data_IF_883038675304
#
_entry.id   IF_883038675304
#
_cell.length_a   1.000
_cell.length_b   1.000
_cell.length_c   1.000
_cell.angle_alpha   90.00
_cell.angle_beta   90.00
_cell.angle_gamma   90.00
#
_symmetry.space_group_name_H-M   'P 1'
#
loop_
_entity.id
_entity.type
_entity.pdbx_description
1 polymer ?
#
# COMPACT_ATOMS: atom_id res chain seq x y z
N UNK A 1 -27.55 -7.45 18.15
CA UNK A 1 -26.94 -6.69 16.95
C UNK A 1 -28.00 -5.89 16.44
N UNK A 2 -28.37 -4.45 15.57
CA UNK A 2 -29.29 -3.73 14.94
C UNK A 2 -28.78 -4.20 13.71
N UNK A 3 -29.81 -4.02 12.90
CA UNK A 3 -29.74 -3.81 10.82
C UNK A 3 -28.38 -2.92 10.33
N UNK A 4 -28.64 -1.62 11.43
CA UNK A 4 -27.70 -0.45 11.06
C UNK A 4 -26.26 -0.44 11.28
N UNK A 5 -26.06 -1.70 12.37
CA UNK A 5 -24.25 -2.12 13.12
C UNK A 5 -23.83 -3.16 11.76
N UNK A 6 -24.96 -4.06 11.26
CA UNK A 6 -24.12 -5.00 10.09
C UNK A 6 -24.19 -4.62 9.21
N UNK A 7 -25.13 -3.58 8.45
CA UNK A 7 -24.66 -2.68 7.73
C UNK A 7 -23.31 -1.99 7.04
N UNK A 8 -22.77 -1.58 8.24
CA UNK A 8 -21.60 -0.31 8.53
C UNK A 8 -20.64 -1.41 8.71
N UNK A 9 -20.48 -2.50 9.17
CA UNK A 9 -19.29 -3.85 9.15
C UNK A 9 -19.11 -3.88 7.11
N UNK A 10 -20.23 -4.97 6.75
CA UNK A 10 -20.16 -4.89 5.39
C UNK A 10 -19.68 -3.93 4.48
N UNK A 11 -19.91 -2.87 4.60
CA UNK A 11 -19.63 -1.72 3.59
C UNK A 11 -18.20 -1.34 4.44
N UNK A 12 -17.48 -1.50 5.61
CA UNK A 12 -16.35 -0.81 6.31
C UNK A 12 -15.63 -2.48 5.25
N UNK A 13 -15.68 -3.20 5.54
CA UNK A 13 -15.02 -4.16 4.69
C UNK A 13 -15.21 -4.45 3.55
N UNK A 14 -15.93 -4.11 2.56
CA UNK A 14 -15.93 -4.00 1.00
C UNK A 14 -14.85 -2.69 1.02
N UNK A 15 -15.14 -1.93 1.71
CA UNK A 15 -14.24 -0.11 1.36
C UNK A 15 -12.68 -0.47 1.53
N UNK A 16 -12.24 -1.54 2.53
CA UNK A 16 -10.98 -1.82 2.59
C UNK A 16 -10.68 -3.01 1.53
N UNK A 17 -11.58 -4.02 1.65
CA UNK A 17 -11.01 -4.88 0.03
C UNK A 17 -10.53 -4.09 -1.05
N UNK A 18 -11.25 -3.10 -1.27
CA UNK A 18 -11.11 -2.22 -2.34
C UNK A 18 -9.99 -1.69 -2.60
N UNK A 19 -9.60 -0.68 -1.29
CA UNK A 19 -8.48 -0.23 -1.20
C UNK A 19 -6.97 -1.05 -0.87
N UNK A 20 -7.59 -2.22 -0.31
CA UNK A 20 -6.30 -3.50 -0.11
C UNK A 20 -6.19 -3.81 -2.25
N UNK A 21 -6.86 -3.52 -2.73
CA UNK A 21 -7.14 -4.32 -4.07
C UNK A 21 -6.35 -3.48 -4.98
N UNK A 22 -6.75 -2.12 -4.78
CA UNK A 22 -6.46 -0.90 -5.98
C UNK A 22 -5.06 -0.57 -5.85
N UNK A 23 -4.37 -0.82 -4.15
CA UNK A 23 -3.17 -0.50 -3.98
C UNK A 23 -2.38 -1.64 -4.21
N UNK A 24 -2.95 -2.68 -4.28
CA UNK A 24 -2.43 -4.11 -4.46
C UNK A 24 -1.84 -4.37 -6.16
N UNK A 25 -2.97 -3.81 -6.93
CA UNK A 25 -3.13 -3.56 -8.15
C UNK A 25 -2.08 -2.91 -8.76
N UNK A 26 -1.71 -1.74 -8.23
CA UNK A 26 -0.48 -0.33 -8.32
C UNK A 26 1.00 -0.96 -8.20
N UNK A 27 0.84 -1.38 -6.97
CA UNK A 27 2.15 -1.53 -6.85
C UNK A 27 2.66 -3.03 -7.22
N UNK A 28 1.31 -3.98 -8.07
CA UNK A 28 2.08 -5.02 -8.55
C UNK A 28 2.44 -4.70 -9.74
N UNK A 29 1.74 -4.14 -10.85
CA UNK A 29 2.08 -3.22 -11.82
C UNK A 29 3.22 -2.36 -12.05
N UNK A 30 3.59 -1.57 -10.82
CA UNK A 30 4.60 -0.92 -10.90
C UNK A 30 6.16 -1.72 -10.86
N UNK A 31 5.66 -2.90 -10.05
CA UNK A 31 6.90 -4.18 -9.73
C UNK A 31 7.38 -4.27 -10.77
N UNK A 32 5.89 -4.58 -11.84
CA UNK A 32 6.45 -5.37 -13.12
C UNK A 32 6.96 -4.46 -14.64
N UNK A 33 6.71 -3.46 -14.16
CA UNK A 33 7.35 -2.07 -14.75
C UNK A 33 8.48 -1.93 -14.75
N UNK A 34 8.82 -1.79 -13.41
CA UNK A 34 10.56 -2.00 -12.88
C UNK A 34 11.15 -2.82 -13.52
N UNK A 35 10.78 -4.19 -12.93
CA UNK A 35 11.81 -5.60 -13.44
C UNK A 35 11.54 -5.41 -14.90
N UNK A 36 10.54 -5.47 -16.08
CA UNK A 36 10.84 -5.98 -17.27
C UNK A 36 10.84 -4.41 -18.10
N UNK A 37 10.77 -3.30 -17.84
CA UNK A 37 10.77 -1.75 -18.31
C UNK A 37 11.40 -1.02 -17.76
N UNK A 38 12.32 -0.86 -17.10
CA UNK A 38 12.97 -0.38 -16.11
C UNK A 38 13.63 1.36 -16.40
N UNK A 39 14.07 1.03 -17.58
CA UNK A 39 14.23 2.57 -18.50
C UNK A 39 13.27 3.07 -18.56
N UNK A 40 12.26 2.61 -18.90
CA UNK A 40 11.05 3.56 -19.29
C UNK A 40 10.19 3.95 -18.22
N UNK A 41 10.05 3.55 -17.14
CA UNK A 41 10.01 3.59 -15.51
C UNK A 41 10.29 4.71 -15.13
N UNK A 42 11.95 4.69 -15.43
CA UNK A 42 12.67 5.96 -15.10
C UNK A 42 12.14 7.26 -15.91
N UNK A 43 12.12 6.91 -17.26
CA UNK A 43 11.91 8.39 -18.12
C UNK A 43 10.39 8.92 -18.13
N UNK A 44 9.32 8.00 -17.22
CA UNK A 44 7.84 8.26 -17.47
C UNK A 44 7.11 8.53 -16.40
N UNK A 45 7.84 7.99 -15.47
CA UNK A 45 7.15 7.45 -13.50
C UNK A 45 8.09 8.09 -12.46
N UNK A 46 9.40 7.44 -12.74
CA UNK A 46 10.22 7.77 -11.80
C UNK A 46 11.66 8.10 -12.04
N UNK A 47 11.90 9.39 -12.15
CA UNK A 47 13.44 10.06 -12.88
C UNK A 47 13.97 10.28 -11.55
N UNK A 48 14.56 9.56 -11.22
CA UNK A 48 15.63 9.96 -10.51
C UNK A 48 17.47 9.68 -10.67
N UNK A 49 18.02 10.32 -11.42
CA UNK A 49 19.19 10.62 -12.12
C UNK A 49 20.21 10.26 -11.04
N UNK A 50 21.06 9.46 -11.41
CA UNK A 50 21.07 8.76 -12.78
C UNK A 50 20.84 7.17 -12.84
N UNK A 51 20.17 6.86 -14.19
CA UNK A 51 19.71 5.59 -14.41
C UNK A 51 20.61 4.11 -14.11
N UNK A 52 20.31 3.75 -13.16
CA UNK A 52 20.54 2.10 -12.57
C UNK A 52 19.75 0.79 -12.40
N UNK A 53 19.53 0.37 -14.18
CA UNK A 53 18.82 -0.89 -14.09
C UNK A 53 19.09 -2.05 -13.38
N UNK A 54 19.76 -2.00 -12.50
CA UNK A 54 19.63 -3.36 -11.13
C UNK A 54 19.43 -2.70 -10.25
N UNK A 55 19.35 -1.42 -9.75
CA UNK A 55 18.59 -0.79 -8.60
C UNK A 55 17.08 -1.05 -8.98
N UNK A 56 16.38 0.00 -10.26
CA UNK A 56 15.36 -0.47 -10.74
C UNK A 56 14.06 -1.87 -10.77
N UNK A 57 15.70 -3.18 -11.16
CA UNK A 57 15.05 -4.17 -10.72
C UNK A 57 14.63 -4.82 -9.31
N UNK A 58 16.29 -4.29 -8.83
CA UNK A 58 15.65 -4.66 -7.25
C UNK A 58 14.52 -3.88 -6.34
N UNK A 59 14.52 -2.86 -6.58
CA UNK A 59 13.18 -2.03 -5.87
C UNK A 59 11.66 -2.56 -6.66
N UNK A 60 11.58 -3.10 -7.64
CA UNK A 60 10.52 -3.77 -8.62
C UNK A 60 10.70 -5.18 -8.18
N UNK A 61 11.51 -6.03 -7.55
CA UNK A 61 11.27 -6.96 -7.10
C UNK A 61 10.10 -7.49 -5.34
N UNK A 62 11.10 -6.01 -5.03
CA UNK A 62 10.24 -6.02 -3.41
C UNK A 62 9.21 -5.45 -3.03
N UNK A 63 8.69 -4.35 -4.25
CA UNK A 63 7.65 -4.05 -4.84
C UNK A 63 6.49 -5.02 -5.12
N UNK A 64 6.74 -5.70 -6.05
CA UNK A 64 6.12 -6.70 -6.55
C UNK A 64 5.63 -8.00 -5.64
N UNK A 65 6.73 -8.25 -4.74
CA UNK A 65 6.13 -9.08 -3.88
C UNK A 65 4.92 -8.39 -2.42
N UNK A 66 5.12 -7.25 -2.34
CA UNK A 66 3.99 -6.37 -1.88
C UNK A 66 2.88 -6.15 -2.49
N UNK A 67 2.93 -5.77 -3.23
CA UNK A 67 1.75 -5.67 -4.31
C UNK A 67 1.10 -6.72 -4.40
N UNK A 68 1.40 -8.67 -4.96
CA UNK A 68 1.07 -9.71 -5.23
C UNK A 68 0.40 -9.84 -3.32
N UNK A 69 1.28 -9.45 -2.19
CA UNK A 69 0.84 -10.09 -1.28
C UNK A 69 -0.53 -9.46 -0.84
N UNK A 70 -0.32 -7.95 -0.74
CA UNK A 70 -1.87 -7.55 -0.47
C UNK A 70 -2.89 -7.68 -1.48
N UNK A 71 -3.13 -8.27 -2.49
CA UNK A 71 -4.19 -8.50 -4.03
C UNK A 71 -4.23 -9.80 -3.03
N UNK A 72 -3.44 -10.81 -2.13
CA UNK A 72 -4.04 -12.32 -1.63
C UNK A 72 -4.65 -11.73 -0.79
N UNK A 73 -4.19 -10.64 0.64
CA UNK A 73 -5.00 -10.23 1.44
C UNK A 73 -6.38 -9.80 0.91
N UNK A 74 -6.39 -8.76 -0.04
CA UNK A 74 -7.93 -9.10 -0.19
C UNK A 74 -9.59 -9.67 0.13
N UNK A 75 -8.80 -10.65 -0.25
CA UNK A 75 -9.94 -11.48 -0.10
C UNK A 75 -10.87 -11.57 1.43
N UNK A 76 -9.90 -11.57 2.35
CA UNK A 76 -10.04 -11.87 3.65
C UNK A 76 -8.57 -10.88 4.41
N UNK A 77 -9.16 -9.63 4.37
CA UNK A 77 -8.07 -8.37 5.03
C UNK A 77 -7.35 -8.83 6.66
N UNK A 78 -9.33 -9.20 7.36
CA UNK A 78 -8.34 -9.51 8.81
C UNK A 78 -7.64 -10.27 8.81
N UNK A 79 -7.76 -11.54 8.24
CA UNK A 79 -6.75 -12.88 8.63
C UNK A 79 -5.42 -12.51 7.99
N UNK A 80 -4.93 -11.69 6.93
CA UNK A 80 -3.99 -10.97 6.47
C UNK A 80 -3.51 -9.76 6.80
N UNK A 81 -4.19 -9.32 8.13
CA UNK A 81 -4.00 -8.02 8.57
C UNK A 81 -2.17 -7.54 8.80
N UNK A 82 -1.33 -8.80 8.97
CA UNK A 82 -0.17 -8.41 9.03
C UNK A 82 0.47 -7.78 7.75
N UNK A 83 0.35 -8.57 6.88
CA UNK A 83 0.54 -8.11 5.49
C UNK A 83 0.05 -6.94 5.43
N UNK A 84 -0.99 -6.79 5.83
CA UNK A 84 -1.46 -4.77 5.32
C UNK A 84 -0.82 -4.08 6.01
N UNK A 85 -0.42 -4.40 7.32
CA UNK A 85 0.66 -3.44 8.30
C UNK A 85 1.90 -3.60 7.67
N UNK A 86 2.92 -4.50 7.24
CA UNK A 86 4.13 -4.72 6.98
C UNK A 86 4.11 -3.67 5.38
N UNK A 87 3.08 -3.91 4.16
CA UNK A 87 2.80 -2.50 3.03
C UNK A 87 2.30 -1.33 3.88
N UNK A 88 1.74 -0.74 4.77
CA UNK A 88 1.72 0.35 5.28
C UNK A 88 2.81 0.74 6.11
N UNK A 89 4.04 0.02 6.81
CA UNK A 89 4.93 0.69 7.02
C UNK A 89 5.76 0.91 5.97
N UNK A 90 6.21 -0.43 4.79
CA UNK A 90 6.95 -0.03 3.75
C UNK A 90 6.81 1.42 3.03
N UNK A 91 5.53 1.78 2.99
CA UNK A 91 4.81 3.03 2.20
C UNK A 91 5.52 4.16 2.76
N UNK A 92 4.97 4.29 4.35
CA UNK A 92 5.20 5.07 5.54
C UNK A 92 6.77 5.42 5.13
N UNK A 93 7.86 4.10 5.35
CA UNK A 93 9.33 4.45 4.69
C UNK A 93 9.63 5.42 3.36
N UNK A 94 8.94 4.67 2.76
CA UNK A 94 8.84 5.36 0.88
C UNK A 94 8.47 6.68 1.32
N UNK A 95 7.43 6.95 1.58
CA UNK A 95 6.91 8.53 1.69
C UNK A 95 7.86 9.22 2.70
N UNK A 96 7.96 9.46 3.59
CA UNK A 96 9.32 9.39 4.81
C UNK A 96 10.59 9.68 3.54
N UNK A 97 10.74 9.06 2.85
CA UNK A 97 11.92 9.01 1.66
C UNK A 97 11.58 10.65 0.61
N UNK A 98 10.68 10.67 -0.01
CA UNK A 98 9.88 11.31 -1.06
C UNK A 98 9.94 12.64 -0.08
N UNK A 99 9.08 12.89 0.82
CA UNK A 99 9.01 13.86 1.97
C UNK A 99 10.82 14.34 2.51
N UNK A 100 11.40 13.52 2.57
CA UNK A 100 12.93 14.31 2.72
C UNK A 100 13.43 14.74 1.72
N UNK A 101 13.43 13.92 0.44
CA UNK A 101 14.33 14.37 -0.88
C UNK A 101 13.66 16.22 -1.09
N UNK A 102 12.00 16.11 -0.96
CA UNK A 102 11.38 17.52 -1.43
C UNK A 102 11.89 18.64 -0.32
N UNK A 103 11.92 18.63 0.91
CA UNK A 103 12.75 18.97 1.87
C UNK A 103 13.91 19.73 1.79
N UNK A 104 14.55 18.47 1.48
CA UNK A 104 16.53 18.48 1.09
C UNK A 104 16.73 19.26 0.34
N UNK A 105 16.04 19.38 -0.93
CA UNK A 105 16.53 19.94 -2.08
C UNK A 105 15.03 21.08 -2.67
N UNK A 106 16.13 21.81 -3.32
CA UNK A 106 14.75 22.55 -4.33
C UNK A 106 13.91 21.77 -5.19
N UNK A 107 12.63 21.80 -5.09
CA UNK A 107 11.72 20.83 -5.25
C UNK A 107 10.26 21.00 -6.71
N UNK A 108 10.53 20.98 -7.46
CA UNK A 108 9.46 20.95 -8.51
C UNK A 108 7.69 21.12 -7.66
N UNK A 109 6.79 21.49 -8.64
CA UNK A 109 5.24 20.72 -8.09
C UNK A 109 4.74 19.73 -8.21
N UNK A 110 5.95 18.70 -8.85
CA UNK A 110 5.29 17.26 -9.36
C UNK A 110 5.95 16.01 -8.25
N UNK A 111 7.02 16.91 -7.61
CA UNK A 111 8.16 16.20 -6.95
C UNK A 111 7.04 16.45 -5.36
N UNK A 112 6.36 17.71 -5.46
CA UNK A 112 5.12 17.45 -3.96
C UNK A 112 3.84 17.30 -4.31
N UNK A 113 3.77 16.86 -5.74
CA UNK A 113 2.14 15.57 -5.59
C UNK A 113 2.73 14.27 -5.66
N UNK A 114 4.14 13.73 -6.25
CA UNK A 114 4.37 12.43 -5.59
C UNK A 114 4.23 12.27 -3.81
N UNK A 115 5.07 13.14 -2.86
CA UNK A 115 4.75 13.57 -2.24
C UNK A 115 3.56 13.45 -1.26
N UNK A 116 2.57 14.16 -1.93
CA UNK A 116 0.80 13.77 -1.35
C UNK A 116 0.36 12.83 -1.88
N UNK A 117 0.78 11.71 -3.42
CA UNK A 117 0.14 10.67 -3.43
C UNK A 117 0.08 9.65 -2.54
N UNK A 118 1.66 9.42 -2.55
CA UNK A 118 2.67 8.30 -1.42
C UNK A 118 1.62 8.49 -0.29
N UNK A 119 1.31 9.40 0.40
CA UNK A 119 1.30 9.88 1.87
C UNK A 119 -0.43 9.06 1.59
N UNK A 120 -1.20 9.59 0.86
CA UNK A 120 -2.71 8.97 0.50
C UNK A 120 -2.92 7.64 0.88
N UNK A 121 -1.44 6.94 -0.10
CA UNK A 121 -1.46 5.55 0.35
C UNK A 121 -0.89 4.85 1.45
N UNK A 122 -0.56 5.82 2.09
CA UNK A 122 0.13 5.27 3.57
C UNK A 122 -1.52 5.44 4.39
N UNK A 123 -2.01 6.35 4.27
CA UNK A 123 -3.40 6.88 5.23
C UNK A 123 -4.47 5.55 5.13
N UNK A 124 -4.16 5.65 3.44
CA UNK A 124 -5.38 4.02 3.18
C UNK A 124 -5.22 3.21 3.74
N UNK A 125 -3.73 2.97 3.81
CA UNK A 125 -3.45 1.51 3.82
C UNK A 125 -3.34 1.37 5.89
N UNK A 126 -2.93 2.68 6.38
CA UNK A 126 -3.56 2.82 8.05
C UNK A 126 -4.62 2.51 8.10
N UNK A 127 -5.85 3.23 7.61
CA UNK A 127 -7.22 3.05 7.65
C UNK A 127 -7.45 1.64 7.58
N UNK A 128 -7.02 1.04 6.51
CA UNK A 128 -7.23 -0.50 6.27
C UNK A 128 -6.43 -1.79 7.78
N UNK A 129 -5.39 -1.11 8.35
CA UNK A 129 -4.72 -1.48 8.77
C UNK A 129 -5.37 -1.66 10.25
N UNK A 130 -6.09 -0.66 11.21
CA UNK A 130 -6.74 -0.45 12.48
C UNK A 130 -8.36 -1.20 12.46
N UNK A 131 -8.61 -2.01 11.72
CA UNK A 131 -9.94 -2.95 11.95
C UNK A 131 -10.06 -3.66 13.25
N UNK A 132 -10.88 -3.74 13.41
CA UNK A 132 -10.93 -4.59 14.70
C UNK A 132 -11.90 -5.64 14.16
N UNK A 133 -11.29 -7.06 14.53
CA UNK A 133 -12.27 -8.14 14.47
C UNK A 133 -13.68 -8.39 15.02
N UNK A 134 -14.65 -8.65 14.17
CA UNK A 134 -15.86 -8.68 14.31
C UNK A 134 -15.94 -9.25 15.88
N UNK A 135 -16.82 -8.53 16.72
CA UNK A 135 -16.96 -9.39 17.80
C UNK A 135 -17.53 -10.66 18.16
N UNK A 136 -17.91 -11.31 17.42
CA UNK A 136 -18.10 -12.58 17.31
C UNK A 136 -16.94 -13.59 17.08
N UNK A 137 -15.87 -13.36 17.11
CA UNK A 137 -14.44 -13.98 17.53
C UNK A 137 -14.15 -13.49 18.68
N UNK A 138 -14.50 -12.60 19.64
CA UNK A 138 -14.38 -11.94 21.06
C UNK A 138 -15.03 -13.34 22.07
N UNK A 139 -16.43 -13.80 21.27
CA UNK A 139 -16.71 -14.58 22.37
C UNK A 139 -15.96 -16.10 22.55
N UNK A 140 -15.63 -16.50 21.29
CA UNK A 140 -14.94 -17.62 20.93
C UNK A 140 -13.32 -17.68 21.54
N UNK A 141 -12.40 -16.73 21.97
CA UNK A 141 -11.45 -16.43 22.56
C UNK A 141 -11.51 -16.38 24.25
N UNK A 142 -12.33 -16.14 24.83
CA UNK A 142 -13.27 -15.85 26.27
C UNK A 142 -13.16 -17.39 26.69
N UNK A 143 -13.48 -18.18 26.33
CA UNK A 143 -13.68 -19.74 25.73
C UNK A 143 -12.71 -20.87 26.29
N UNK A 144 -11.74 -19.99 26.50
CA UNK A 144 -10.17 -21.38 26.61
C UNK A 144 -9.50 -20.74 27.75
#
# INVERSE_FOLDING_TARGET
MNKASVRSTTAYTRFVQVIVALIGIAYTFAGIALIFFPLWFFQTIGNFPPFNSHYEGDLGAFILAIGIGLLLAMAQPQKHIWTIRIAALASLLHAANHLYDAIASPSSVNEWLQVIVVWIVVLLLVAASVQRPPATYSKMAGQI
#
